data_IF_195790834857
#
_entry.id   IF_195790834857
#
_cell.length_a   1.000
_cell.length_b   1.000
_cell.length_c   1.000
_cell.angle_alpha   90.00
_cell.angle_beta   90.00
_cell.angle_gamma   90.00
#
_symmetry.space_group_name_H-M   'P 1'
#
loop_
_entity.id
_entity.type
_entity.pdbx_description
1 polymer ?
#
# COMPACT_ATOMS: atom_id res chain seq x y z
N UNK A 1 -20.22 12.44 4.07
CA UNK A 1 -20.48 10.89 3.00
C UNK A 1 -19.90 10.55 2.02
N UNK A 2 -19.42 9.07 1.80
CA UNK A 2 -17.98 8.51 1.50
C UNK A 2 -19.11 7.82 0.04
N UNK A 3 -18.33 9.56 -0.98
CA UNK A 3 -19.15 8.84 -2.36
C UNK A 3 -18.33 7.77 -3.25
N UNK A 4 -19.00 6.75 -3.33
CA UNK A 4 -18.47 5.12 -4.21
C UNK A 4 -18.97 4.45 -5.49
N UNK A 5 -18.22 5.01 -6.55
CA UNK A 5 -19.77 4.26 -7.65
C UNK A 5 -18.61 3.26 -8.70
N UNK A 6 -19.81 2.95 -8.88
CA UNK A 6 -19.26 1.47 -9.96
C UNK A 6 -18.50 2.42 -11.06
N UNK A 7 -17.94 1.60 -12.17
CA UNK A 7 -17.06 2.22 -13.24
C UNK A 7 -17.34 1.24 -14.55
N UNK A 8 -17.11 1.63 -15.55
CA UNK A 8 -17.07 0.46 -17.07
C UNK A 8 -15.85 -0.25 -16.99
N UNK A 9 -14.44 -1.16 -16.14
CA UNK A 9 -13.42 -1.44 -16.24
C UNK A 9 -12.73 -2.31 -17.81
N UNK A 10 -11.94 -1.73 -17.98
CA UNK A 10 -11.00 -2.30 -18.53
C UNK A 10 -10.43 -3.48 -18.07
N UNK A 11 -10.36 -4.54 -18.57
CA UNK A 11 -10.32 -6.00 -18.07
C UNK A 11 -9.70 -7.11 -19.13
N UNK A 12 -9.00 -7.62 -18.32
CA UNK A 12 -8.28 -9.10 -19.17
C UNK A 12 -9.14 -9.64 -20.48
N UNK A 13 -9.26 -10.60 -20.89
CA UNK A 13 -9.84 -11.30 -21.22
C UNK A 13 -9.48 -12.69 -20.68
N UNK A 14 -11.02 -13.31 -20.24
CA UNK A 14 -10.80 -14.36 -19.38
C UNK A 14 -9.66 -15.59 -19.57
N UNK A 15 -9.59 -16.17 -20.82
CA UNK A 15 -8.31 -16.22 -21.07
C UNK A 15 -6.74 -16.15 -20.65
N UNK A 16 -7.01 -15.09 -20.84
CA UNK A 16 -5.85 -14.05 -20.33
C UNK A 16 -5.63 -13.38 -19.21
N UNK A 17 -6.47 -13.71 -17.95
CA UNK A 17 -6.26 -12.62 -16.90
C UNK A 17 -5.19 -13.39 -15.93
N UNK A 18 -4.79 -14.94 -15.79
CA UNK A 18 -3.90 -15.28 -15.10
C UNK A 18 -2.32 -15.10 -15.92
N UNK A 19 -2.73 -14.47 -17.68
CA UNK A 19 -1.26 -14.31 -17.66
C UNK A 19 -0.67 -12.54 -17.55
N UNK A 20 -1.95 -11.80 -17.60
CA UNK A 20 -1.88 -10.13 -17.47
C UNK A 20 -1.60 -9.79 -16.02
N UNK A 21 -2.22 -10.57 -15.13
CA UNK A 21 -1.48 -10.01 -13.58
C UNK A 21 -1.12 -10.21 -13.40
N UNK A 22 0.28 -8.86 -12.78
CA UNK A 22 1.28 -8.41 -12.67
C UNK A 22 1.37 -8.22 -11.00
N UNK A 23 2.71 -8.82 -9.77
CA UNK A 23 2.53 -7.83 -8.76
C UNK A 23 3.27 -6.99 -9.25
N UNK A 24 2.87 -5.48 -8.42
CA UNK A 24 3.75 -4.48 -8.13
C UNK A 24 5.30 -4.45 -8.56
N UNK A 25 5.36 -3.83 -9.94
CA UNK A 25 6.48 -3.65 -10.32
C UNK A 25 7.87 -3.41 -9.27
N UNK A 26 7.73 -3.01 -7.96
CA UNK A 26 8.53 -2.74 -7.04
C UNK A 26 8.63 -3.88 -6.45
N UNK A 27 8.21 -5.09 -6.69
CA UNK A 27 8.23 -6.33 -6.07
C UNK A 27 9.36 -7.46 -6.86
N UNK A 28 9.50 -7.26 -8.10
CA UNK A 28 10.54 -8.25 -8.87
C UNK A 28 11.79 -7.55 -8.45
N UNK A 29 12.54 -8.89 -8.46
CA UNK A 29 14.25 -8.91 -8.72
C UNK A 29 14.16 -8.23 -10.22
N UNK A 30 15.74 -8.00 -10.48
CA UNK A 30 15.69 -7.60 -11.76
C UNK A 30 15.66 -8.86 -12.64
N UNK A 31 16.37 -10.13 -11.89
CA UNK A 31 16.22 -11.10 -12.57
C UNK A 31 14.80 -12.10 -12.84
N UNK A 32 13.83 -11.83 -12.01
CA UNK A 32 12.59 -12.51 -12.57
C UNK A 32 11.23 -11.15 -13.33
N UNK A 33 11.66 -10.11 -13.02
CA UNK A 33 11.66 -9.03 -14.21
C UNK A 33 11.57 -9.60 -15.72
N UNK A 34 12.87 -9.48 -15.89
CA UNK A 34 13.25 -10.38 -17.29
C UNK A 34 12.89 -11.11 -17.92
N UNK A 35 12.72 -12.48 -17.08
CA UNK A 35 12.13 -13.37 -17.13
C UNK A 35 10.10 -13.44 -17.54
N UNK A 36 9.76 -12.59 -16.76
CA UNK A 36 8.57 -12.06 -16.75
C UNK A 36 8.34 -11.62 -18.10
N UNK A 37 9.35 -10.47 -18.77
CA UNK A 37 8.94 -9.92 -19.80
C UNK A 37 9.26 -11.25 -20.86
N UNK A 38 10.30 -11.62 -20.70
CA UNK A 38 10.93 -12.77 -22.13
C UNK A 38 10.09 -13.36 -22.34
N UNK A 39 9.60 -14.39 -21.32
CA UNK A 39 8.40 -15.68 -21.32
C UNK A 39 6.56 -15.26 -21.50
N UNK A 40 6.06 -14.02 -20.66
CA UNK A 40 5.02 -13.84 -20.88
C UNK A 40 4.25 -12.82 -21.31
N UNK A 41 4.39 -12.71 -22.69
CA UNK A 41 3.65 -11.33 -23.58
C UNK A 41 3.06 -10.64 -23.15
N UNK A 42 1.90 -11.46 -22.45
CA UNK A 42 0.42 -10.64 -22.30
C UNK A 42 0.80 -9.96 -20.95
N UNK A 43 1.46 -10.45 -20.41
CA UNK A 43 1.65 -9.74 -18.72
C UNK A 43 1.47 -8.01 -18.57
N UNK A 44 0.87 -7.42 -17.89
CA UNK A 44 0.97 -6.35 -17.97
C UNK A 44 1.95 -5.04 -17.70
N UNK A 45 3.51 -5.98 -17.12
CA UNK A 45 4.63 -5.12 -17.35
C UNK A 45 5.26 -5.00 -18.44
N UNK A 46 4.59 -5.17 -19.71
CA UNK A 46 4.96 -4.56 -20.73
C UNK A 46 4.30 -3.26 -21.08
N UNK A 47 3.18 -3.26 -20.47
CA UNK A 47 2.96 -1.82 -20.33
C UNK A 47 3.27 -0.90 -19.76
N UNK A 48 4.20 -1.29 -18.90
CA UNK A 48 4.60 -0.44 -17.92
C UNK A 48 6.10 -0.29 -17.74
N UNK A 49 6.56 -1.07 -18.39
CA UNK A 49 7.99 -1.36 -19.22
C UNK A 49 8.34 -1.25 -20.66
N UNK A 50 7.51 -0.62 -21.32
CA UNK A 50 7.42 -0.17 -22.71
C UNK A 50 8.84 -0.14 -23.37
N UNK A 51 9.96 0.32 -23.06
CA UNK A 51 11.47 0.00 -23.58
C UNK A 51 12.03 -1.22 -23.72
N UNK A 52 10.96 -2.17 -22.72
CA UNK A 52 11.64 -3.51 -23.31
C UNK A 52 11.74 -3.77 -24.62
N UNK A 53 10.77 -3.83 -25.38
CA UNK A 53 10.05 -3.71 -27.08
C UNK A 53 11.52 -3.61 -27.72
N UNK A 54 12.27 -2.29 -27.17
CA UNK A 54 13.62 -1.99 -28.00
C UNK A 54 14.91 -1.88 -27.34
N UNK A 55 15.07 -2.64 -26.30
CA UNK A 55 16.34 -3.14 -25.49
C UNK A 55 16.57 -2.11 -24.80
N UNK A 56 15.67 -1.21 -24.40
CA UNK A 56 16.19 -0.13 -24.01
C UNK A 56 15.62 0.64 -22.70
N UNK A 57 16.19 1.17 -22.11
CA UNK A 57 15.79 2.19 -20.61
C UNK A 57 15.32 3.00 -20.88
N UNK A 58 13.76 3.36 -21.17
CA UNK A 58 13.03 4.71 -21.25
C UNK A 58 12.77 4.67 -20.15
N UNK A 59 13.26 6.70 -19.51
CA UNK A 59 12.01 7.38 -18.24
C UNK A 59 11.71 9.00 -18.99
N UNK A 60 11.23 9.33 -17.62
CA UNK A 60 10.41 10.68 -17.66
C UNK A 60 9.24 10.50 -18.82
N UNK A 61 8.76 11.41 -19.42
CA UNK A 61 7.76 11.75 -20.25
C UNK A 61 7.51 10.99 -21.25
N UNK A 62 8.64 10.92 -22.13
CA UNK A 62 8.70 10.26 -23.37
C UNK A 62 8.33 8.43 -23.01
N UNK A 63 8.57 7.91 -21.58
CA UNK A 63 8.30 6.78 -21.36
C UNK A 63 6.45 7.01 -20.92
N UNK A 64 6.00 8.15 -20.24
CA UNK A 64 4.51 7.84 -20.34
C UNK A 64 3.89 7.81 -22.08
N UNK A 65 3.90 8.39 -22.79
CA UNK A 65 3.18 8.39 -23.89
C UNK A 65 3.58 6.87 -24.72
N UNK A 66 5.06 6.02 -24.45
CA UNK A 66 5.12 4.40 -24.72
C UNK A 66 4.30 3.84 -23.78
N UNK A 67 3.81 3.68 -22.51
CA UNK A 67 2.94 2.96 -22.01
C UNK A 67 1.66 3.06 -22.32
N UNK A 68 0.90 4.52 -22.72
CA UNK A 68 -0.31 4.73 -23.27
C UNK A 68 -0.38 3.85 -24.91
N UNK A 69 0.69 4.19 -25.57
CA UNK A 69 0.36 3.01 -26.81
C UNK A 69 0.52 1.78 -26.52
N UNK A 70 1.39 1.20 -25.83
CA UNK A 70 1.40 -0.51 -24.90
C UNK A 70 -0.29 -0.80 -24.85
N UNK A 71 -0.78 -0.13 -23.70
CA UNK A 71 -2.21 0.22 -23.83
C UNK A 71 -3.10 -0.02 -24.57
N UNK A 72 -2.51 0.69 -25.79
CA UNK A 72 -3.70 0.66 -27.18
C UNK A 72 -3.71 -0.31 -28.06
N UNK A 73 -2.45 -0.79 -27.49
CA UNK A 73 -2.06 -2.58 -28.62
C UNK A 73 -2.46 -3.48 -27.53
N UNK A 74 -2.74 -3.75 -26.73
CA UNK A 74 -3.24 -4.81 -25.77
C UNK A 74 -4.89 -4.44 -25.76
N UNK A 75 -5.36 -3.43 -26.22
CA UNK A 75 -6.81 -2.86 -26.89
C UNK A 75 -7.23 -3.51 -27.97
N UNK A 76 -6.37 -3.20 -29.03
CA UNK A 76 -6.17 -3.68 -30.25
C UNK A 76 -6.24 -5.37 -30.79
N UNK A 77 -5.64 -6.05 -29.69
CA UNK A 77 -5.10 -6.99 -29.64
C UNK A 77 -5.98 -7.78 -28.82
N UNK A 78 -7.08 -7.26 -28.31
CA UNK A 78 -8.67 -7.79 -27.45
C UNK A 78 -7.67 -8.60 -26.17
N UNK A 79 -6.40 -8.06 -25.69
CA UNK A 79 -5.67 -9.11 -24.60
C UNK A 79 -6.97 -8.13 -23.21
N UNK A 80 -7.12 -6.82 -23.91
CA UNK A 80 -8.09 -5.81 -22.72
C UNK A 80 -9.29 -5.81 -23.69
N UNK A 81 -10.31 -5.98 -22.85
CA UNK A 81 -11.61 -5.40 -22.78
C UNK A 81 -12.76 -4.63 -22.27
N UNK A 82 -13.21 -3.97 -22.91
CA UNK A 82 -14.06 -2.75 -22.01
C UNK A 82 -15.38 -3.40 -21.43
N UNK A 83 -16.13 -3.35 -20.50
CA UNK A 83 -17.20 -3.45 -19.70
C UNK A 83 -18.36 -2.74 -20.62
N UNK A 84 -19.12 -3.43 -20.44
CA UNK A 84 -20.60 -2.42 -21.26
C UNK A 84 -21.13 -1.76 -19.90
N UNK A 85 -21.13 -2.07 -19.16
CA UNK A 85 -22.16 -1.63 -17.94
C UNK A 85 -20.93 -0.89 -16.96
N UNK A 86 -21.56 0.26 -16.01
CA UNK A 86 -21.11 0.43 -15.02
C UNK A 86 -20.92 -0.66 -13.98
N UNK A 87 -19.93 -1.27 -13.21
CA UNK A 87 -20.14 -2.34 -12.76
C UNK A 87 -19.19 -1.95 -10.69
N UNK A 88 -19.85 -2.90 -9.88
CA UNK A 88 -18.23 -3.06 -8.75
C UNK A 88 -17.60 -4.26 -9.23
N UNK A 89 -16.38 -4.14 -8.63
CA UNK A 89 -15.98 -5.47 -9.03
C UNK A 89 -15.43 -6.48 -7.34
N UNK A 90 -16.33 -7.30 -7.35
CA UNK A 90 -15.67 -8.03 -6.03
C UNK A 90 -14.03 -8.61 -6.02
N UNK A 91 -13.62 -8.77 -5.65
CA UNK A 91 -12.39 -9.23 -6.03
C UNK A 91 -11.73 -9.77 -4.58
N UNK A 92 -11.52 -10.71 -4.38
CA UNK A 92 -10.87 -12.01 -3.25
C UNK A 92 -9.47 -12.21 -3.86
N UNK A 93 -8.79 -12.59 -2.62
CA UNK A 93 -6.84 -12.88 -2.29
C UNK A 93 -7.06 -13.86 -1.83
N UNK A 94 -6.68 -14.87 -1.51
CA UNK A 94 -6.53 -16.39 -0.51
C UNK A 94 -5.07 -16.67 -1.04
N UNK A 95 -3.66 -16.33 0.51
CA UNK A 95 -2.87 -17.07 0.40
C UNK A 95 -2.72 -17.87 1.43
N UNK A 96 -2.54 -18.79 1.95
CA UNK A 96 -2.33 -19.51 2.94
C UNK A 96 -3.43 -19.77 3.98
N UNK A 97 -3.13 -19.17 4.79
CA UNK A 97 -4.44 -18.34 6.28
C UNK A 97 -4.66 -17.32 6.12
N UNK A 98 -4.16 -16.49 4.50
CA UNK A 98 -5.33 -15.18 4.37
C UNK A 98 -5.87 -14.96 3.38
N UNK A 99 -7.45 -14.39 3.47
CA UNK A 99 -7.95 -14.31 2.97
C UNK A 99 -8.48 -13.02 2.82
N UNK A 100 -8.29 -12.01 1.68
CA UNK A 100 -9.29 -10.74 2.01
C UNK A 100 -9.88 -10.40 0.56
N UNK A 101 -11.54 -9.83 0.54
CA UNK A 101 -12.54 -9.65 0.05
C UNK A 101 -12.92 -8.37 -0.07
N UNK A 102 -12.53 -7.80 -1.20
CA UNK A 102 -13.12 -6.11 -1.14
C UNK A 102 -13.73 -5.67 -2.95
N UNK A 103 -13.78 -4.90 -2.62
CA UNK A 103 -14.39 -3.68 -4.07
C UNK A 103 -13.68 -3.27 -4.48
N UNK A 104 -13.47 -3.40 -6.01
CA UNK A 104 -12.75 -2.02 -6.78
C UNK A 104 -14.00 -1.28 -7.22
N UNK A 105 -13.80 -0.19 -7.10
CA UNK A 105 -14.74 1.15 -7.48
C UNK A 105 -14.29 2.19 -7.49
N UNK A 106 -14.71 3.26 -7.79
CA UNK A 106 -14.17 4.72 -8.23
C UNK A 106 -14.51 5.58 -6.95
N UNK A 107 -13.61 6.23 -6.25
CA UNK A 107 -14.15 7.07 -4.87
C UNK A 107 -13.52 8.84 -5.76
N UNK A 108 -14.51 9.53 -4.88
CA UNK A 108 -14.60 10.80 -5.28
C UNK A 108 -13.44 11.59 -4.82
N UNK A 109 -12.56 12.40 -5.48
CA UNK A 109 -11.51 13.38 -5.26
C UNK A 109 -12.13 14.23 -4.40
N UNK A 110 -13.53 14.54 -4.55
CA UNK A 110 -13.81 15.75 -3.62
C UNK A 110 -13.80 15.37 -2.01
N UNK A 111 -14.22 14.03 -1.80
CA UNK A 111 -14.25 13.11 -0.53
C UNK A 111 -12.58 13.14 0.14
N UNK A 112 -12.00 13.67 -1.27
CA UNK A 112 -10.36 13.51 -0.41
C UNK A 112 -10.16 14.80 -0.12
N UNK A 113 -10.55 15.69 -1.43
CA UNK A 113 -10.25 17.50 -0.44
C UNK A 113 -11.04 17.58 0.86
N UNK A 114 -12.45 17.26 1.15
CA UNK A 114 -12.74 17.20 2.11
C UNK A 114 -12.69 16.31 3.59
N UNK A 115 -11.78 15.71 3.39
CA UNK A 115 -11.01 15.00 4.45
C UNK A 115 -12.11 13.70 4.74
N UNK A 116 -13.29 13.12 4.43
CA UNK A 116 -14.22 11.92 4.18
C UNK A 116 -12.75 11.04 3.86
N UNK A 117 -11.98 11.37 3.07
CA UNK A 117 -11.17 10.20 2.39
C UNK A 117 -9.81 10.02 3.64
N UNK A 118 -9.44 9.93 4.36
CA UNK A 118 -8.57 10.59 5.56
C UNK A 118 -7.57 9.49 5.29
N UNK A 119 -6.41 10.70 5.15
CA UNK A 119 -5.09 10.47 5.45
C UNK A 119 -4.03 9.95 6.86
N UNK A 120 -3.13 9.45 6.56
CA UNK A 120 -1.87 9.19 7.53
C UNK A 120 -0.15 9.40 7.35
N UNK A 121 0.09 9.36 5.90
CA UNK A 121 1.11 9.48 5.77
C UNK A 121 1.08 11.00 4.48
N UNK A 122 2.28 11.26 4.62
CA UNK A 122 2.40 12.64 4.18
C UNK A 122 3.41 12.23 2.47
N UNK A 123 2.72 13.00 1.65
CA UNK A 123 2.64 12.87 0.05
C UNK A 123 3.97 14.15 -0.55
N UNK A 124 5.04 13.92 -1.31
CA UNK A 124 5.95 14.55 -1.71
C UNK A 124 5.79 15.20 -2.87
N UNK A 125 5.83 16.34 -3.14
CA UNK A 125 5.17 17.27 -3.49
C UNK A 125 5.27 16.97 -5.81
N UNK A 126 7.07 17.25 -5.79
CA UNK A 126 7.54 16.46 -6.76
C UNK A 126 7.31 15.50 -7.31
N UNK A 127 7.15 14.66 -6.69
CA UNK A 127 6.06 12.77 -6.98
C UNK A 127 4.94 12.84 -7.04
N UNK A 128 4.12 14.20 -6.63
CA UNK A 128 2.19 14.26 -7.17
C UNK A 128 2.69 14.51 -8.12
N UNK A 129 3.18 15.50 -8.50
CA UNK A 129 3.19 16.06 -9.76
C UNK A 129 3.22 15.43 -11.29
N UNK A 130 4.83 14.62 -10.82
CA UNK A 130 5.09 13.71 -12.08
C UNK A 130 4.18 12.36 -12.17
N UNK A 131 3.46 11.98 -10.97
CA UNK A 131 2.27 11.45 -10.99
C UNK A 131 0.94 11.88 -12.10
N UNK A 132 0.24 12.53 -11.50
CA UNK A 132 -0.08 13.44 -11.99
C UNK A 132 -0.56 13.91 -13.79
N UNK A 133 0.78 14.52 -14.10
CA UNK A 133 1.90 14.41 -15.53
C UNK A 133 1.57 12.51 -15.93
N UNK A 134 1.96 11.93 -15.47
CA UNK A 134 1.74 10.35 -15.74
C UNK A 134 0.07 9.85 -15.93
N UNK A 135 -0.60 10.49 -14.96
CA UNK A 135 -2.08 10.21 -15.75
C UNK A 135 -2.84 10.94 -16.27
N UNK A 136 -2.50 11.53 -16.52
CA UNK A 136 -2.32 13.00 -17.53
C UNK A 136 -2.79 12.58 -18.86
N UNK A 137 -0.94 11.90 -19.23
CA UNK A 137 -0.61 11.49 -20.47
C UNK A 137 -1.09 9.59 -20.84
N UNK A 138 -1.30 8.67 -19.99
CA UNK A 138 -1.48 7.64 -19.72
C UNK A 138 -3.13 7.46 -19.88
N UNK A 139 -4.03 8.36 -19.09
CA UNK A 139 -5.63 7.91 -19.92
C UNK A 139 -5.76 7.08 -18.71
N UNK A 140 -5.40 6.64 -17.66
CA UNK A 140 -5.99 5.35 -17.26
C UNK A 140 -5.04 5.28 -15.29
N UNK A 141 -6.32 4.60 -14.69
CA UNK A 141 -5.55 4.04 -13.50
C UNK A 141 -6.07 2.63 -13.44
N UNK A 142 -4.51 1.88 -13.05
CA UNK A 142 -4.26 0.31 -12.92
C UNK A 142 -3.96 -0.31 -11.76
N UNK A 143 -3.67 0.92 -10.87
CA UNK A 143 -3.32 0.42 -9.55
C UNK A 143 -4.05 1.05 -8.77
N UNK A 144 -4.81 0.49 -7.67
CA UNK A 144 -6.18 1.27 -7.19
C UNK A 144 -5.41 1.75 -5.96
N UNK A 145 -5.81 2.60 -5.31
CA UNK A 145 -5.47 2.93 -3.69
C UNK A 145 -6.47 2.26 -2.63
N UNK A 146 -5.65 1.40 -2.36
CA UNK A 146 -5.93 0.91 -1.23
C UNK A 146 -6.66 1.62 -0.15
N UNK A 147 -8.39 1.10 0.36
CA UNK A 147 -8.77 1.84 1.51
C UNK A 147 -9.76 1.60 2.45
N UNK A 148 -9.59 1.41 3.77
CA UNK A 148 -10.55 0.48 4.43
C UNK A 148 -11.45 1.41 4.93
N UNK A 149 -13.09 0.64 5.18
CA UNK A 149 -14.05 1.35 5.78
C UNK A 149 -14.08 0.82 7.03
N UNK A 150 -15.03 1.09 8.30
CA UNK A 150 -15.80 0.70 9.40
C UNK A 150 -16.46 -0.66 8.60
N UNK A 151 -16.23 -1.56 9.29
CA UNK A 151 -17.79 -2.94 9.07
C UNK A 151 -19.25 -2.34 9.01
N UNK A 152 -19.72 -2.95 7.61
CA UNK A 152 -21.07 -2.70 7.43
C UNK A 152 -21.77 -3.92 7.24
N UNK A 153 -22.68 -3.57 7.76
CA UNK A 153 -24.02 -5.31 7.88
C UNK A 153 -24.47 -5.60 6.27
N UNK A 154 -24.70 -4.32 5.56
CA UNK A 154 -25.52 -4.06 4.80
C UNK A 154 -24.31 -5.20 3.78
N UNK A 155 -23.59 -3.78 3.59
CA UNK A 155 -22.04 -4.35 2.71
C UNK A 155 -21.40 -5.73 2.93
N UNK A 156 -21.51 -6.10 3.91
CA UNK A 156 -21.39 -7.30 4.16
C UNK A 156 -22.24 -8.44 3.86
N UNK A 157 -23.36 -8.29 3.89
CA UNK A 157 -24.48 -9.10 3.26
C UNK A 157 -24.29 -8.99 1.65
N UNK A 158 -24.23 -8.14 1.25
CA UNK A 158 -23.56 -8.19 -0.20
C UNK A 158 -22.70 -9.11 -0.71
N UNK A 159 -21.76 -8.67 -0.31
CA UNK A 159 -20.22 -9.50 -0.85
C UNK A 159 -20.83 -10.75 -0.64
N UNK A 160 -21.40 -11.26 1.08
CA UNK A 160 -21.49 -12.63 0.94
C UNK A 160 -22.39 -13.33 -0.07
N UNK A 161 -23.13 -12.76 -0.69
CA UNK A 161 -24.28 -12.93 -1.54
C UNK A 161 -23.47 -13.60 -2.74
N UNK A 162 -22.94 -12.29 -3.38
CA UNK A 162 -21.98 -12.08 -4.76
C UNK A 162 -21.10 -13.46 -4.51
N UNK A 163 -20.21 -13.74 -3.14
CA UNK A 163 -19.34 -14.61 -3.51
C UNK A 163 -19.97 -16.25 -3.25
N UNK A 164 -21.47 -16.34 -3.59
CA UNK A 164 -22.05 -17.64 -3.71
C UNK A 164 -22.04 -17.87 -5.41
N UNK A 165 -22.09 -16.55 -6.17
CA UNK A 165 -22.02 -16.49 -7.76
C UNK A 165 -20.74 -17.45 -8.25
N UNK A 166 -20.60 -18.12 -9.47
CA UNK A 166 -19.63 -17.83 -10.27
C UNK A 166 -18.79 -17.09 -10.31
N UNK A 167 -17.42 -16.84 -9.99
CA UNK A 167 -16.98 -15.83 -10.16
C UNK A 167 -15.96 -15.61 -11.52
N UNK A 168 -16.39 -14.62 -12.19
CA UNK A 168 -15.82 -14.01 -13.65
C UNK A 168 -14.48 -14.68 -14.41
N UNK A 169 -13.20 -14.27 -12.95
CA UNK A 169 -11.95 -15.31 -12.44
C UNK A 169 -11.86 -15.78 -11.85
N UNK A 170 -10.94 -16.76 -12.10
CA UNK A 170 -10.76 -17.38 -11.32
C UNK A 170 -8.89 -18.37 -11.47
N UNK A 171 -8.05 -18.00 -11.04
CA UNK A 171 -6.65 -18.27 -10.99
C UNK A 171 -5.96 -18.39 -10.02
N UNK A 172 -4.83 -19.29 -9.94
CA UNK A 172 -4.05 -19.27 -9.03
C UNK A 172 -2.29 -18.87 -9.67
N UNK A 173 -1.77 -18.13 -8.99
CA UNK A 173 -0.70 -17.83 -9.71
C UNK A 173 0.63 -18.64 -8.60
N UNK A 174 1.84 -18.25 -9.46
CA UNK A 174 3.05 -19.17 -9.73
C UNK A 174 3.41 -19.11 -7.69
N UNK A 175 3.26 -17.91 -7.17
CA UNK A 175 3.33 -17.96 -5.96
C UNK A 175 2.33 -18.12 -4.73
N UNK A 176 1.43 -19.10 -5.65
CA UNK A 176 0.46 -19.53 -4.32
C UNK A 176 -0.55 -19.02 -3.98
N UNK A 177 -0.79 -17.79 -4.42
CA UNK A 177 -1.79 -16.86 -4.53
C UNK A 177 -3.11 -17.18 -5.52
N UNK A 178 -4.61 -17.53 -4.55
CA UNK A 178 -5.64 -17.99 -5.34
C UNK A 178 -6.12 -16.40 -5.62
N UNK A 179 -6.45 -16.30 -7.19
CA UNK A 179 -7.84 -14.66 -6.99
C UNK A 179 -8.94 -14.86 -7.86
N UNK A 180 -10.29 -14.44 -7.18
CA UNK A 180 -11.20 -15.10 -7.97
C UNK A 180 -11.93 -13.19 -7.67
N UNK A 181 -12.39 -12.67 -8.47
CA UNK A 181 -12.62 -11.88 -9.27
C UNK A 181 -14.71 -12.02 -9.88
N UNK A 182 -15.67 -10.99 -9.17
CA UNK A 182 -17.09 -10.84 -9.61
C UNK A 182 -17.61 -9.86 -10.07
N UNK A 183 -18.45 -9.78 -11.00
CA UNK A 183 -18.98 -8.55 -11.84
C UNK A 183 -20.25 -8.00 -10.72
N UNK A 184 -20.42 -7.38 -10.30
CA UNK A 184 -21.74 -6.81 -9.87
C UNK A 184 -21.97 -5.65 -10.96
N UNK A 185 -23.06 -5.75 -11.47
CA UNK A 185 -23.85 -5.05 -12.61
C UNK A 185 -25.11 -5.00 -12.64
N UNK A 186 -25.29 -6.06 -11.74
CA UNK A 186 -27.04 -5.78 -11.75
C UNK A 186 -27.43 -4.19 -10.80
N UNK A 187 -28.65 -3.91 -11.62
CA UNK A 187 -28.90 -2.28 -10.89
C UNK A 187 -29.04 -1.88 -9.53
N UNK A 188 -30.33 -2.93 -9.00
CA UNK A 188 -30.57 -2.91 -7.70
C UNK A 188 -29.04 -2.94 -6.43
N UNK A 189 -28.41 -4.49 -6.82
CA UNK A 189 -27.49 -4.39 -6.25
C UNK A 189 -26.22 -3.25 -5.65
N UNK A 190 -26.06 -2.83 -7.33
CA UNK A 190 -25.64 -1.66 -7.32
C UNK A 190 -26.06 -0.79 -6.71
N UNK A 191 -27.19 -0.11 -6.70
CA UNK A 191 -28.02 0.96 -6.09
C UNK A 191 -27.96 0.41 -4.61
N UNK A 192 -28.04 -0.73 -3.99
CA UNK A 192 -27.50 -0.97 -2.41
C UNK A 192 -26.51 -0.77 -2.36
N UNK A 193 -25.28 -1.24 -2.83
CA UNK A 193 -23.61 -0.88 -2.88
C UNK A 193 -23.77 0.96 -2.91
N UNK A 194 -24.43 1.60 -3.80
CA UNK A 194 -24.06 3.24 -3.17
C UNK A 194 -24.96 3.76 -2.23
N UNK A 195 -25.93 3.00 -1.93
CA UNK A 195 -26.39 3.48 -0.81
C UNK A 195 -26.00 3.54 0.46
N UNK A 196 -25.53 1.99 1.04
CA UNK A 196 -24.52 1.49 1.88
C UNK A 196 -23.57 2.61 1.86
N UNK A 197 -22.63 2.48 0.88
CA UNK A 197 -21.22 3.45 1.13
C UNK A 197 -21.82 4.96 1.63
N UNK A 198 -22.92 5.42 1.11
CA UNK A 198 -23.23 6.87 1.29
C UNK A 198 -22.89 6.81 2.81
N UNK A 199 -23.91 6.16 3.54
CA UNK A 199 -23.73 6.21 5.15
C UNK A 199 -22.71 6.20 5.56
N UNK A 200 -21.51 5.70 5.05
CA UNK A 200 -20.55 5.71 5.96
C UNK A 200 -19.56 7.54 6.18
N UNK A 201 -18.90 7.54 7.31
CA UNK A 201 -18.35 8.94 7.78
C UNK A 201 -17.35 9.04 7.21
N UNK A 202 -16.46 8.35 7.25
CA UNK A 202 -15.04 8.11 6.02
C UNK A 202 -14.57 6.78 5.77
N UNK A 203 -13.97 7.01 4.82
CA UNK A 203 -12.57 5.70 4.01
C UNK A 203 -11.38 6.29 4.48
N UNK A 204 -10.67 5.50 5.04
CA UNK A 204 -9.49 5.76 5.29
C UNK A 204 -8.67 5.06 4.31
N UNK A 205 -7.04 5.62 4.14
CA UNK A 205 -6.22 5.04 2.64
C UNK A 205 -5.31 4.48 3.66
N UNK A 206 -5.10 3.10 2.83
CA UNK A 206 -4.23 2.18 3.71
C UNK A 206 -2.99 2.05 3.14
N UNK A 207 -3.09 2.57 1.48
CA UNK A 207 -2.12 1.74 0.55
C UNK A 207 -2.29 3.25 -0.77
N UNK A 208 -1.18 3.87 -1.07
CA UNK A 208 -1.71 4.35 -1.87
C UNK A 208 -1.56 5.95 -1.71
N UNK A 209 -1.34 6.38 -1.07
CA UNK A 209 -1.04 7.75 0.12
C UNK A 209 -0.41 9.12 -1.59
N UNK A 210 0.23 8.47 -2.35
CA UNK A 210 0.75 9.36 -3.54
C UNK A 210 -0.29 9.15 -4.64
N UNK A 211 -0.43 7.92 -4.93
CA UNK A 211 -1.98 8.18 -6.00
C UNK A 211 -2.89 8.68 -5.65
N UNK A 212 -3.58 9.02 -4.75
CA UNK A 212 -4.46 9.32 -3.90
C UNK A 212 -4.49 11.23 -4.36
N UNK A 213 -3.46 11.56 -3.79
CA UNK A 213 -2.82 12.76 -4.23
C UNK A 213 -2.97 13.58 -5.52
N UNK A 214 -1.93 12.04 -6.43
CA UNK A 214 -1.77 12.52 -7.66
C UNK A 214 -3.30 12.47 -8.28
N UNK A 215 -3.77 11.68 -8.22
CA UNK A 215 -5.20 12.05 -8.72
C UNK A 215 -6.07 13.24 -8.21
N UNK A 216 -6.25 13.45 -6.97
CA UNK A 216 -6.56 14.94 -6.99
C UNK A 216 -5.72 16.20 -7.58
N UNK A 217 -4.36 16.04 -7.32
CA UNK A 217 -3.48 17.13 -8.22
C UNK A 217 -3.64 17.47 -9.89
N UNK A 218 -4.31 15.99 -10.65
CA UNK A 218 -4.64 16.08 -12.14
C UNK A 218 -5.74 16.61 -11.89
N UNK A 219 -7.24 15.86 -11.27
CA UNK A 219 -8.32 16.85 -10.92
C UNK A 219 -8.47 18.04 -10.87
N UNK A 220 -7.88 19.08 -10.33
CA UNK A 220 -7.25 20.31 -9.94
C UNK A 220 -7.06 20.80 -11.47
N UNK A 221 -6.36 20.57 -11.75
CA UNK A 221 -5.72 20.69 -13.16
C UNK A 221 -6.74 21.06 -14.38
N UNK A 222 -7.39 19.80 -14.33
CA UNK A 222 -8.42 19.31 -15.69
C UNK A 222 -9.55 19.87 -15.60
N UNK A 223 -10.15 20.22 -14.50
CA UNK A 223 -11.12 21.21 -14.12
C UNK A 223 -10.72 22.55 -14.32
N UNK A 224 -9.56 22.87 -13.98
CA UNK A 224 -9.22 24.52 -14.14
C UNK A 224 -9.19 24.60 -15.69
N UNK A 225 -8.88 23.79 -16.68
CA UNK A 225 -8.42 23.20 -18.01
C UNK A 225 -9.86 23.05 -19.14
N UNK A 226 -11.03 23.08 -18.21
CA UNK A 226 -12.42 22.28 -19.17
C UNK A 226 -13.36 23.32 -18.46
N UNK A 227 -13.77 24.61 -19.65
CA UNK A 227 -14.83 25.28 -19.22
C UNK A 227 -16.09 24.63 -19.23
N UNK A 228 -16.77 23.64 -19.54
CA UNK A 228 -17.55 22.18 -19.57
C UNK A 228 -17.35 21.70 -18.65
N UNK A 229 -16.53 21.98 -17.20
CA UNK A 229 -16.75 20.53 -16.38
C UNK A 229 -17.94 21.18 -15.62
N UNK A 230 -18.69 19.23 -15.53
CA UNK A 230 -19.86 19.42 -15.12
C UNK A 230 -19.82 18.57 -13.64
N UNK A 231 -18.38 18.27 -13.37
CA UNK A 231 -18.15 17.20 -12.05
C UNK A 231 -18.27 15.68 -12.38
N UNK A 232 -19.17 15.15 -13.36
CA UNK A 232 -19.23 13.81 -13.48
C UNK A 232 -18.02 13.06 -14.22
N UNK A 233 -16.64 14.38 -14.90
CA UNK A 233 -15.59 13.84 -15.51
C UNK A 233 -15.02 12.69 -14.75
N UNK A 234 -15.11 11.62 -15.37
CA UNK A 234 -13.58 10.17 -15.04
C UNK A 234 -12.70 10.85 -14.28
N UNK A 235 -11.53 12.04 -14.81
CA UNK A 235 -11.30 12.47 -13.71
C UNK A 235 -11.43 13.36 -11.84
N UNK A 236 -12.30 13.30 -11.70
CA UNK A 236 -13.35 13.71 -10.50
C UNK A 236 -12.84 12.48 -9.49
N UNK A 237 -12.55 11.19 -10.24
CA UNK A 237 -12.67 9.74 -9.13
C UNK A 237 -11.16 9.36 -9.54
N UNK A 238 -11.15 7.98 -8.50
CA UNK A 238 -10.33 7.38 -8.91
C UNK A 238 -10.36 6.06 -8.82
N UNK A 239 -9.53 5.42 -9.11
CA UNK A 239 -9.99 4.11 -8.63
C UNK A 239 -9.34 3.54 -7.52
N UNK A 240 -10.50 2.92 -6.68
CA UNK A 240 -10.32 2.23 -5.39
C UNK A 240 -10.05 1.11 -5.18
N UNK A 241 -9.43 0.17 -4.09
CA UNK A 241 -10.17 -0.93 -3.48
C UNK A 241 -10.34 -1.02 -2.13
N UNK A 242 -11.47 -1.08 -1.54
CA UNK A 242 -12.58 -1.57 -0.43
C UNK A 242 -12.28 -2.55 0.28
N UNK A 243 -12.48 -2.27 1.26
CA UNK A 243 -12.37 -3.26 2.23
C UNK A 243 -12.46 -2.98 3.85
N UNK A 244 -13.45 -4.07 4.49
CA UNK A 244 -13.87 -3.74 5.67
C UNK A 244 -12.81 -3.86 6.62
N UNK A 245 -12.27 -2.74 7.95
CA UNK A 245 -11.49 -2.98 8.70
C UNK A 245 -10.83 -4.56 8.99
N UNK A 246 -11.66 -5.11 9.99
CA UNK A 246 -11.56 -6.93 9.99
C UNK A 246 -10.46 -7.68 9.05
N UNK A 247 -10.74 -7.09 7.45
CA UNK A 247 -10.00 -7.69 6.68
C UNK A 247 -8.93 -7.53 6.94
N UNK A 248 -8.17 -5.84 7.06
CA UNK A 248 -6.97 -5.80 6.67
C UNK A 248 -5.90 -6.27 7.86
N UNK A 249 -5.02 -6.85 7.09
CA UNK A 249 -3.93 -6.77 7.68
C UNK A 249 -2.20 -6.23 7.55
N UNK A 250 -2.19 -5.50 8.81
CA UNK A 250 -1.14 -4.89 8.98
C UNK A 250 0.43 -5.29 9.94
N UNK A 251 1.41 -5.55 9.15
CA UNK A 251 2.43 -5.80 9.72
C UNK A 251 3.31 -5.17 10.03
N UNK A 252 4.82 -4.58 11.42
CA UNK A 252 5.18 -4.13 11.74
C UNK A 252 6.68 -4.19 10.09
N UNK A 253 7.14 -2.76 9.66
CA UNK A 253 8.74 -2.45 9.64
C UNK A 253 9.56 -2.77 10.31
N UNK A 254 10.39 -3.76 10.42
CA UNK A 254 11.92 -3.47 11.32
C UNK A 254 12.70 -2.47 10.36
N UNK A 255 13.36 -1.93 11.88
CA UNK A 255 14.28 -0.93 11.49
C UNK A 255 15.83 -1.86 11.41
N UNK A 256 16.97 -1.65 10.71
CA UNK A 256 18.46 -2.02 10.50
C UNK A 256 18.88 -0.73 10.60
N UNK A 257 19.87 -0.33 11.10
CA UNK A 257 21.11 0.52 11.33
C UNK A 257 22.66 -0.08 10.98
N UNK A 258 23.17 0.74 10.14
CA UNK A 258 24.43 0.03 9.80
C UNK A 258 25.51 0.30 10.77
N UNK A 259 25.20 1.24 11.51
CA UNK A 259 26.29 1.72 12.57
C UNK A 259 26.07 1.89 13.52
N UNK A 260 27.06 1.97 14.76
CA UNK A 260 26.37 2.87 16.11
C UNK A 260 26.25 4.35 16.21
N UNK A 261 26.83 4.67 15.43
CA UNK A 261 26.92 6.42 15.60
C UNK A 261 28.79 6.66 16.23
N UNK A 262 29.33 5.47 15.69
CA UNK A 262 30.95 5.52 16.32
C UNK A 262 30.75 5.14 17.99
N UNK A 263 29.70 4.94 18.68
CA UNK A 263 29.53 4.33 20.15
C UNK A 263 29.81 2.70 20.06
N UNK A 264 30.87 2.61 21.16
CA UNK A 264 31.11 0.92 21.27
C UNK A 264 29.84 0.24 22.13
N UNK A 265 29.30 -1.21 21.72
CA UNK A 265 28.10 -1.57 22.36
C UNK A 265 27.71 -1.69 23.53
N UNK A 266 28.84 -1.15 24.48
CA UNK A 266 28.67 -0.32 26.17
C UNK A 266 28.24 0.69 26.00
N UNK A 267 28.79 1.55 25.32
CA UNK A 267 27.88 2.83 25.44
C UNK A 267 26.79 3.09 25.06
N UNK A 268 26.60 2.49 23.97
CA UNK A 268 25.30 2.11 23.38
C UNK A 268 24.01 1.95 24.49
N UNK A 269 24.17 0.53 24.88
CA UNK A 269 23.42 0.41 26.18
C UNK A 269 23.35 1.20 27.06
N UNK A 270 24.25 1.63 27.42
CA UNK A 270 24.26 2.85 28.52
C UNK A 270 23.53 4.19 27.98
N UNK A 271 23.22 4.43 26.69
CA UNK A 271 22.85 5.52 26.12
C UNK A 271 21.05 5.03 26.15
N UNK A 272 20.99 3.57 25.77
CA UNK A 272 19.39 2.70 25.80
C UNK A 272 18.92 3.05 26.92
N UNK A 273 19.94 2.66 28.12
CA UNK A 273 18.98 2.41 29.82
C UNK A 273 18.34 3.56 30.08
N UNK A 274 19.16 4.86 29.57
CA UNK A 274 18.13 6.38 29.56
C UNK A 274 16.94 6.23 29.73
N UNK A 275 16.35 5.52 28.37
CA UNK A 275 14.88 5.55 28.09
C UNK A 275 14.55 3.86 28.28
N UNK A 276 14.86 3.28 28.52
CA UNK A 276 14.20 1.48 28.72
C UNK A 276 15.05 0.94 29.80
N UNK A 277 14.50 0.07 29.89
CA UNK A 277 14.80 -1.27 30.89
C UNK A 277 15.39 -2.32 29.73
N UNK A 278 16.10 -2.98 30.06
CA UNK A 278 17.18 -3.44 29.15
C UNK A 278 17.25 -4.97 29.65
N UNK A 279 16.80 -5.98 29.30
CA UNK A 279 17.12 -6.90 29.43
C UNK A 279 17.88 -7.97 28.69
N UNK A 280 19.18 -8.63 27.96
CA UNK A 280 19.30 -9.82 27.15
C UNK A 280 19.16 -10.68 27.44
N UNK A 281 18.51 -11.55 26.13
CA UNK A 281 17.91 -12.41 26.24
C UNK A 281 18.62 -13.57 25.27
N UNK A 282 20.24 -13.26 25.37
CA UNK A 282 21.42 -14.05 24.38
C UNK A 282 20.76 -14.70 23.25
N UNK A 283 20.65 -15.83 22.63
CA UNK A 283 20.71 -16.30 21.43
C UNK A 283 19.21 -16.24 21.35
N UNK A 284 18.20 -16.14 22.34
CA UNK A 284 16.94 -16.42 22.50
C UNK A 284 15.71 -15.55 21.57
N UNK A 285 15.30 -15.73 20.74
CA UNK A 285 14.72 -14.74 19.75
C UNK A 285 13.31 -14.55 20.73
N UNK A 286 13.47 -12.75 20.75
CA UNK A 286 12.60 -11.86 20.98
C UNK A 286 11.40 -11.29 20.06
N UNK A 287 10.28 -11.77 20.79
CA UNK A 287 9.45 -10.64 19.53
C UNK A 287 8.59 -10.23 20.17
N UNK A 288 8.40 -8.86 20.52
CA UNK A 288 7.13 -8.25 21.41
C UNK A 288 5.86 -8.40 21.57
N UNK A 289 5.40 -8.13 22.17
CA UNK A 289 3.67 -8.58 21.84
C UNK A 289 3.35 -7.68 22.75
N UNK A 290 3.57 -6.38 23.23
CA UNK A 290 2.71 -5.45 23.75
C UNK A 290 3.37 -4.14 23.22
N UNK A 291 2.71 -3.29 23.48
CA UNK A 291 2.71 -1.85 22.90
C UNK A 291 3.97 -1.07 23.66
N UNK A 292 5.09 -0.30 23.37
CA UNK A 292 6.21 0.10 24.01
C UNK A 292 7.21 -0.76 24.64
N UNK A 293 6.87 -2.02 24.22
CA UNK A 293 8.13 -3.02 24.01
C UNK A 293 9.14 -3.07 22.90
N UNK A 294 9.99 -3.48 22.45
CA UNK A 294 10.86 -3.38 21.36
C UNK A 294 11.43 -4.57 21.64
N UNK A 295 12.23 -5.46 20.24
CA UNK A 295 13.24 -6.14 20.59
C UNK A 295 14.25 -4.99 19.86
N UNK A 296 15.60 -6.21 19.82
CA UNK A 296 16.66 -5.18 19.47
C UNK A 296 17.30 -6.42 19.42
N UNK A 297 18.15 -6.25 18.07
CA UNK A 297 19.14 -7.42 17.93
C UNK A 297 20.93 -6.79 17.49
N UNK A 298 21.35 -6.90 18.66
CA UNK A 298 23.25 -6.25 18.48
C UNK A 298 24.06 -7.41 18.97
N UNK A 299 24.98 -7.40 17.61
CA UNK A 299 26.46 -8.48 18.00
C UNK A 299 25.84 -9.74 18.72
N UNK A 300 24.76 -10.51 18.23
CA UNK A 300 24.86 -11.36 17.72
C UNK A 300 23.43 -11.84 19.22
N UNK A 301 23.22 -11.08 19.86
CA UNK A 301 21.94 -10.89 21.37
C UNK A 301 20.59 -10.35 20.68
N UNK A 302 20.03 -10.98 21.39
CA UNK A 302 18.50 -10.41 21.66
C UNK A 302 18.40 -9.62 23.02
N UNK A 303 17.79 -8.51 23.00
CA UNK A 303 17.58 -7.68 24.01
C UNK A 303 16.17 -7.07 24.03
N UNK A 304 15.18 -6.98 24.85
CA UNK A 304 13.66 -6.75 25.06
C UNK A 304 14.08 -5.16 26.12
N UNK A 305 13.61 -3.98 24.89
CA UNK A 305 13.41 -2.98 25.59
C UNK A 305 12.54 -2.34 26.27
N UNK A 306 12.43 -2.33 27.12
CA UNK A 306 10.85 -1.82 27.68
C UNK A 306 10.91 -0.13 28.01
N UNK A 307 10.31 0.17 27.70
CA UNK A 307 9.82 1.91 27.70
C UNK A 307 9.72 2.10 29.12
N UNK A 308 10.88 2.94 29.50
CA UNK A 308 10.24 3.95 30.57
C UNK A 308 9.27 5.04 30.81
N UNK A 309 8.08 4.43 31.50
CA UNK A 309 6.82 5.81 31.29
C UNK A 309 7.40 7.05 32.22
N UNK A 310 8.54 7.26 32.83
CA UNK A 310 8.88 8.66 33.65
C UNK A 310 9.33 9.35 32.68
N UNK A 311 9.95 8.71 31.10
CA UNK A 311 11.17 9.47 30.43
C UNK A 311 10.62 9.57 29.07
N UNK A 312 9.20 9.56 28.84
CA UNK A 312 8.22 9.36 27.57
C UNK A 312 7.06 10.27 27.64
N UNK A 313 6.51 11.40 27.61
CA UNK A 313 5.53 12.08 27.72
C UNK A 313 4.77 11.39 26.32
N UNK A 314 3.06 11.30 26.12
CA UNK A 314 2.26 11.01 25.28
C UNK A 314 1.58 12.09 25.29
N UNK A 315 1.93 13.22 24.25
CA UNK A 315 1.13 14.36 24.30
C UNK A 315 -0.15 14.21 23.30
N UNK A 316 0.28 13.19 22.04
CA UNK A 316 -1.31 13.06 20.96
C UNK A 316 -0.92 11.51 20.92
N UNK A 317 -1.63 11.43 19.34
CA UNK A 317 -2.00 10.00 18.62
C UNK A 317 -0.46 9.82 18.67
N UNK A 318 -0.14 10.30 17.64
CA UNK A 318 1.57 10.08 17.35
C UNK A 318 2.76 9.65 18.33
N UNK A 319 2.60 10.44 19.02
CA UNK A 319 3.68 10.34 20.47
C UNK A 319 3.29 8.82 21.24
N UNK A 320 2.47 8.46 21.16
CA UNK A 320 2.09 7.16 21.44
C UNK A 320 2.02 5.91 20.42
N UNK A 321 2.73 6.30 19.34
CA UNK A 321 3.20 4.83 18.27
C UNK A 321 4.59 4.73 18.56
N UNK A 322 4.79 3.08 18.54
CA UNK A 322 5.77 2.79 18.79
C UNK A 322 6.81 3.23 17.80
N UNK A 323 6.78 3.33 16.58
CA UNK A 323 7.42 4.19 15.57
C UNK A 323 8.36 4.99 16.23
N UNK A 324 7.27 5.74 16.45
CA UNK A 324 7.69 7.72 16.78
C UNK A 324 8.65 7.63 18.06
N UNK A 325 8.22 6.45 19.07
CA UNK A 325 9.25 6.28 20.09
C UNK A 325 10.32 5.94 19.59
N UNK A 326 10.78 5.32 19.02
CA UNK A 326 11.57 4.30 18.98
C UNK A 326 12.58 5.66 17.83
N UNK A 327 12.13 6.27 17.13
CA UNK A 327 12.58 7.57 16.59
C UNK A 327 13.50 8.49 17.54
N UNK A 328 12.42 9.18 18.45
CA UNK A 328 12.75 9.87 19.31
C UNK A 328 13.88 9.78 20.46
N UNK A 329 13.45 8.53 20.56
CA UNK A 329 14.45 8.20 22.38
C UNK A 329 15.55 7.17 21.36
N UNK A 330 15.79 6.48 20.63
CA UNK A 330 17.06 5.93 20.28
C UNK A 330 17.38 6.40 18.37
N UNK A 331 16.89 6.19 17.49
CA UNK A 331 17.15 6.73 15.88
C UNK A 331 18.06 8.01 16.00
N UNK A 332 17.49 9.12 16.59
CA UNK A 332 17.27 10.80 16.20
C UNK A 332 18.63 10.82 17.06
N UNK A 333 18.34 10.66 18.49
CA UNK A 333 18.98 11.39 19.33
C UNK A 333 20.33 10.46 19.84
N UNK A 334 20.37 8.90 19.41
CA UNK A 334 21.58 8.01 19.68
C UNK A 334 21.97 7.30 18.23
N UNK A 335 21.28 7.33 17.63
CA UNK A 335 22.41 7.33 16.27
C UNK A 335 22.29 8.08 14.82
N UNK A 336 21.86 9.23 15.57
CA UNK A 336 21.79 10.63 14.50
C UNK A 336 21.07 10.23 13.27
N UNK A 337 20.18 9.55 12.82
CA UNK A 337 19.38 9.23 11.74
C UNK A 337 18.16 9.85 12.08
N UNK A 338 18.38 11.49 11.32
CA UNK A 338 17.32 12.50 11.51
C UNK A 338 16.74 12.54 10.32
N UNK A 339 16.69 11.83 9.25
CA UNK A 339 15.79 11.69 8.29
C UNK A 339 15.40 9.87 7.89
N UNK A 340 14.32 9.97 8.39
CA UNK A 340 13.79 8.26 8.19
C UNK A 340 13.31 7.70 6.93
N UNK A 341 13.48 8.87 5.91
CA UNK A 341 13.10 8.51 4.66
C UNK A 341 14.12 8.18 3.69
N UNK A 342 15.63 8.98 3.54
CA UNK A 342 17.11 9.78 2.87
C UNK A 342 18.06 9.15 3.68
N UNK A 343 17.91 8.90 4.77
CA UNK A 343 19.23 8.36 5.37
C UNK A 343 19.28 6.97 5.06
N UNK A 344 20.82 6.98 4.45
CA UNK A 344 21.22 5.18 3.52
C UNK A 344 21.59 4.32 4.40
N UNK A 345 22.21 5.12 5.86
CA UNK A 345 22.58 3.75 7.10
C UNK A 345 21.46 3.36 7.71
N UNK A 346 19.78 3.80 7.27
CA UNK A 346 18.56 3.01 7.60
C UNK A 346 18.24 2.22 6.61
N UNK A 347 17.70 0.99 7.01
CA UNK A 347 16.65 -0.07 6.21
C UNK A 347 15.63 -0.45 6.61
N UNK A 348 14.72 -0.63 6.06
CA UNK A 348 13.83 -1.01 6.27
C UNK A 348 13.26 -3.10 6.18
N UNK A 349 13.07 -4.05 6.66
CA UNK A 349 12.40 -5.29 6.60
C UNK A 349 10.82 -5.49 6.70
N UNK A 350 10.12 -6.19 5.74
CA UNK A 350 8.80 -5.94 6.29
C UNK A 350 8.74 -7.76 5.85
N UNK A 351 7.45 -8.19 6.38
CA UNK A 351 6.89 -9.80 5.89
C UNK A 351 6.74 -10.29 7.21
N UNK A 352 6.44 -11.73 7.00
CA UNK A 352 6.25 -12.55 8.03
C UNK A 352 7.41 -13.01 8.18
N UNK A 353 8.47 -13.47 7.95
CA UNK A 353 10.17 -14.00 8.47
C UNK A 353 10.45 -12.43 8.47
N UNK A 354 10.33 -11.49 9.34
CA UNK A 354 11.23 -9.80 9.18
C UNK A 354 12.19 -10.02 10.24
N UNK A 355 11.88 -10.64 11.26
CA UNK A 355 12.73 -10.60 12.40
C UNK A 355 14.04 -11.49 12.54
N UNK A 356 13.30 -13.28 11.78
CA UNK A 356 14.66 -13.84 11.19
C UNK A 356 15.68 -13.06 10.16
N UNK A 357 15.09 -12.55 9.17
CA UNK A 357 15.60 -11.75 8.32
C UNK A 357 16.51 -10.63 8.54
N UNK A 358 15.54 -9.95 9.52
CA UNK A 358 16.88 -8.86 10.45
C UNK A 358 17.71 -9.37 11.12
N UNK A 359 17.87 -10.90 11.82
CA UNK A 359 18.62 -11.00 12.55
C UNK A 359 19.67 -11.29 11.63
N UNK A 360 19.65 -12.54 10.55
CA UNK A 360 20.53 -12.86 9.39
C UNK A 360 21.20 -11.68 8.72
N UNK A 361 21.13 -10.46 8.54
CA UNK A 361 21.38 -9.22 8.06
C UNK A 361 22.27 -8.43 8.92
N UNK A 362 21.79 -8.53 10.50
CA UNK A 362 23.18 -8.16 11.76
C UNK A 362 24.42 -9.30 11.51
N UNK A 363 23.79 -10.56 11.70
CA UNK A 363 24.96 -11.69 11.62
C UNK A 363 26.07 -11.33 10.57
N UNK A 364 25.18 -11.25 9.14
CA UNK A 364 26.38 -10.90 8.44
C UNK A 364 26.79 -9.34 8.48
N UNK A 365 26.98 -8.99 8.74
CA UNK A 365 27.85 -6.90 8.86
C UNK A 365 27.04 -6.81 8.11
N UNK A 366 26.08 -6.60 7.77
CA UNK A 366 25.33 -5.54 6.50
C UNK A 366 24.90 -4.67 7.49
N UNK A 367 24.42 -4.50 8.38
CA UNK A 367 24.03 -3.72 9.94
C UNK A 367 24.46 -3.73 11.36
N UNK A 368 25.10 -3.13 11.60
CA UNK A 368 25.12 -3.36 13.52
C UNK A 368 24.06 -3.09 14.65
N UNK A 369 23.01 -2.96 14.18
CA UNK A 369 21.14 -2.93 15.08
C UNK A 369 20.67 -3.33 14.12
N UNK A 370 19.30 -4.10 15.09
CA UNK A 370 18.36 -4.27 14.32
C UNK A 370 17.44 -3.92 15.59
N UNK A 371 16.17 -3.22 15.05
CA UNK A 371 14.49 -3.09 15.86
C UNK A 371 13.41 -3.84 15.30
N UNK A 372 12.67 -4.44 16.27
CA UNK A 372 11.92 -5.31 15.93
C UNK A 372 10.48 -4.31 17.05
N UNK A 373 9.43 -4.40 16.05
CA UNK A 373 8.48 -3.28 16.92
C UNK A 373 6.75 -4.34 16.90
N UNK A 374 5.97 -4.12 17.35
CA UNK A 374 4.43 -4.48 17.40
C UNK A 374 3.85 -3.69 16.27
N UNK A 375 3.31 -4.54 15.33
CA UNK A 375 2.46 -3.88 14.59
C UNK A 375 1.58 -2.70 15.00
N UNK A 376 1.19 -1.98 14.08
CA UNK A 376 0.26 -0.34 14.28
C UNK A 376 -1.07 -1.37 14.11
N UNK A 377 -2.31 -1.04 14.77
CA UNK A 377 -3.18 -1.01 15.09
C UNK A 377 -4.20 -0.30 13.90
N UNK A 378 -5.19 -0.70 13.00
CA UNK A 378 -6.59 0.01 12.73
C UNK A 378 -7.04 1.24 13.56
N UNK A 379 -6.96 0.93 14.87
CA UNK A 379 -7.58 2.21 15.22
C UNK A 379 -6.30 3.13 15.87
N UNK A 380 -5.27 2.89 16.09
CA UNK A 380 -4.00 3.61 16.01
C UNK A 380 -3.87 4.59 14.51
N UNK A 381 -4.27 3.85 13.49
CA UNK A 381 -3.99 4.68 12.17
C UNK A 381 -5.41 5.50 12.19
N UNK A 382 -6.57 5.37 12.19
CA UNK A 382 -7.50 6.22 12.43
C UNK A 382 -7.48 7.09 13.63
N UNK A 383 -7.24 6.88 14.81
CA UNK A 383 -6.32 7.73 15.74
C UNK A 383 -6.05 9.20 14.83
N UNK A 384 -4.98 8.52 14.37
CA UNK A 384 -3.81 9.59 13.31
C UNK A 384 -4.50 9.91 12.50
N UNK A 385 -5.29 9.98 11.35
CA UNK A 385 -5.55 10.23 10.90
C UNK A 385 -7.28 11.23 10.73
N UNK A 386 -7.52 10.81 12.05
CA UNK A 386 -8.85 11.86 12.66
C UNK A 386 -8.03 13.25 13.43
N UNK A 387 -7.13 13.21 13.57
CA UNK A 387 -6.07 13.93 14.29
C UNK A 387 -5.68 15.31 13.31
N UNK A 388 -5.33 14.60 11.79
CA UNK A 388 -4.84 15.62 11.01
C UNK A 388 -3.44 14.99 11.17
N UNK A 389 -2.73 14.31 11.53
CA UNK A 389 -1.43 13.90 11.77
C UNK A 389 -0.97 13.04 11.42
N UNK A 390 0.35 13.31 11.03
CA UNK A 390 0.76 12.23 10.18
C UNK A 390 2.05 11.39 10.08
N UNK A 391 1.88 9.91 10.24
CA UNK A 391 3.09 8.72 10.93
C UNK A 391 4.44 9.16 10.08
N UNK A 392 5.78 8.18 10.81
CA UNK A 392 6.98 8.32 10.04
C UNK A 392 6.69 7.62 8.81
N UNK A 393 7.85 7.64 8.23
CA UNK A 393 7.47 6.62 6.98
C UNK A 393 7.84 5.09 7.05
N UNK A 394 7.35 4.54 6.48
CA UNK A 394 7.56 3.12 6.92
C UNK A 394 7.45 2.14 8.40
N UNK A 395 6.05 3.13 8.56
CA UNK A 395 5.25 2.63 9.92
C UNK A 395 4.66 1.42 9.56
N UNK A 396 3.82 1.23 8.64
CA UNK A 396 3.02 0.09 8.14
C UNK A 396 3.11 -0.12 7.39
N UNK A 397 3.26 -1.58 6.90
CA UNK A 397 3.07 -2.78 5.84
C UNK A 397 1.77 -3.40 5.63
N UNK A 398 0.66 -2.65 4.69
CA UNK A 398 -0.57 -3.55 4.43
C UNK A 398 -0.57 -4.37 3.33
N UNK A 399 -1.14 -5.57 3.72
CA UNK A 399 -1.93 -6.79 3.12
C UNK A 399 -3.93 -6.38 3.34
N UNK A 400 -4.32 -6.36 1.96
CA UNK A 400 -3.57 -7.56 0.59
C UNK A 400 -2.47 -6.53 -0.19
N UNK A 401 -1.43 -6.73 -1.40
CA UNK A 401 -0.79 -6.46 -2.14
C UNK A 401 -1.56 -6.86 -3.40
N UNK A 402 -1.89 -5.87 -4.03
CA UNK A 402 -2.96 -5.94 -5.48
C UNK A 402 -2.68 -6.42 -6.49
N UNK A 403 -3.08 -6.96 -7.20
CA UNK A 403 -2.42 -6.97 -8.75
C UNK A 403 -2.51 -6.36 -9.84
N UNK A 404 -1.42 -5.86 -10.45
CA UNK A 404 -1.75 -4.41 -11.33
C UNK A 404 -2.20 -5.14 -12.73
N UNK A 405 -3.24 -4.87 -13.32
CA UNK A 405 -3.88 -5.02 -14.83
C UNK A 405 -5.08 -5.76 -14.63
N UNK A 406 -5.68 -6.01 -13.63
CA UNK A 406 -6.86 -6.96 -13.51
C UNK A 406 -7.82 -6.01 -13.56
N UNK A 407 -8.35 -4.78 -13.37
CA UNK A 407 -9.23 -3.48 -13.59
C UNK A 407 -8.27 -2.17 -14.11
N UNK A 408 -8.75 -1.68 -14.44
CA UNK A 408 -8.26 -0.78 -15.26
C UNK A 408 -9.58 0.86 -15.24
N UNK A 409 -9.35 1.72 -14.70
CA UNK A 409 -9.96 2.70 -14.86
C UNK A 409 -9.67 4.12 -15.71
N UNK A 410 -10.25 4.06 -17.08
CA UNK A 410 -10.10 5.26 -17.49
C UNK A 410 -10.80 6.44 -17.41
N UNK A 411 -9.27 7.51 -17.69
CA UNK A 411 -9.66 8.98 -17.18
C UNK A 411 -10.13 10.11 -18.02
#
# INVERSE_FOLDING_TARGET
MAIVKPFKAIRPAKDKVAFVASRSYQEYSKKELEAVLSFNPFSFLHIINPGYKFDKRVSGPKRFKLVYNRYLEFLEDNIFLKDAKDSFYLYEVKKDNFQCCGLFCATSVEDYQSNIIKKHEDTIRPREELFAHYLETVKFNAEPVLMTYKDDKTISKIIANERRNEPEYHFTTTDKVTHRLWVISETETVNQLETAFIKLKALYIADGHHRSASSNLLAQISKKNNPDHTGNEPYNRFMSYLIPESEIKIYEFNRMVKDLNGLTKKEFLIKLDGSFRIENKGNTLYKPTKKHHFSMYLDGEFYSLYLRKKVYRFTDALSKLDTQILFKTVLGPILNVQDLRNDKRIQYGYGKHNIIRMKDEVDQGNFAVGFSLVPITMNQIKAIANAGLTMPPKSTYIEPKLRSGLTIYEL
#
